data_IF_567299097506
#
_entry.id   IF_567299097506
#
_cell.length_a   1.000
_cell.length_b   1.000
_cell.length_c   1.000
_cell.angle_alpha   90.00
_cell.angle_beta   90.00
_cell.angle_gamma   90.00
#
_symmetry.space_group_name_H-M   'P 1'
#
loop_
_entity.id
_entity.type
_entity.pdbx_description
1 polymer ?
#
# COMPACT_ATOMS: atom_id res chain seq x y z
N UNK A 1 20.00 5.77 34.00
CA UNK A 1 19.27 5.86 33.47
C UNK A 1 19.34 5.13 31.93
N UNK A 2 18.93 4.36 31.65
CA UNK A 2 18.84 3.79 30.42
C UNK A 2 18.46 4.57 29.59
N UNK A 3 19.18 5.05 28.35
CA UNK A 3 18.43 6.14 27.15
C UNK A 3 17.88 5.14 26.57
N UNK A 4 16.75 5.63 26.45
CA UNK A 4 15.69 5.15 25.40
C UNK A 4 16.29 5.19 24.11
N UNK A 5 16.21 3.86 23.52
CA UNK A 5 16.44 3.56 22.07
C UNK A 5 15.91 4.31 21.74
N UNK A 6 15.91 5.33 20.44
CA UNK A 6 15.77 5.96 19.74
C UNK A 6 15.01 5.10 18.17
N UNK A 7 13.22 4.79 18.33
CA UNK A 7 12.81 3.80 16.93
C UNK A 7 12.98 4.20 15.63
N UNK A 8 13.49 3.20 15.28
CA UNK A 8 13.96 3.22 13.99
C UNK A 8 12.87 3.79 12.93
N UNK A 9 12.61 4.25 12.16
CA UNK A 9 11.55 4.63 11.00
C UNK A 9 10.78 3.40 10.58
N UNK A 10 11.23 1.99 10.15
CA UNK A 10 10.45 0.84 10.31
C UNK A 10 9.64 0.46 11.56
N UNK A 11 9.90 0.41 12.98
CA UNK A 11 9.33 0.36 13.91
C UNK A 11 8.35 1.13 14.32
N UNK A 12 8.69 2.60 13.98
CA UNK A 12 7.59 3.37 14.05
C UNK A 12 6.29 2.89 12.87
N UNK A 13 6.87 3.23 11.60
CA UNK A 13 5.84 3.12 10.75
C UNK A 13 4.90 1.75 11.82
N UNK A 14 5.67 0.44 11.66
CA UNK A 14 5.07 -1.02 12.39
C UNK A 14 3.84 -0.11 13.41
N UNK A 15 4.80 0.23 14.18
CA UNK A 15 3.51 0.85 15.36
C UNK A 15 2.67 2.07 14.95
N UNK A 16 2.68 2.25 13.88
CA UNK A 16 1.46 3.10 13.08
C UNK A 16 0.27 2.06 12.55
N UNK A 17 0.73 1.10 12.02
CA UNK A 17 -0.08 0.05 11.52
C UNK A 17 -0.23 -0.55 12.68
N UNK A 18 0.15 -1.51 13.32
CA UNK A 18 -0.72 -2.44 14.39
C UNK A 18 -1.53 -1.35 15.45
N UNK A 19 -1.74 -0.24 15.13
CA UNK A 19 -2.89 1.15 16.04
C UNK A 19 -3.70 1.07 15.23
N UNK A 20 -3.44 1.30 14.02
CA UNK A 20 -4.58 1.62 13.30
C UNK A 20 -5.34 0.46 12.89
N UNK A 21 -5.24 -0.99 12.73
CA UNK A 21 -5.54 -2.57 12.82
C UNK A 21 -6.67 -2.86 14.59
N UNK A 22 -6.27 -1.98 15.26
CA UNK A 22 -7.03 -2.30 16.73
C UNK A 22 -7.73 -1.22 16.52
N UNK A 23 -8.08 -0.05 15.93
CA UNK A 23 -9.43 0.76 16.43
C UNK A 23 -10.31 0.41 15.55
N UNK A 24 -11.47 0.63 16.22
CA UNK A 24 -12.82 0.71 15.08
C UNK A 24 -12.64 1.87 13.90
N UNK A 25 -13.24 1.43 13.29
CA UNK A 25 -13.59 1.98 12.09
C UNK A 25 -15.19 2.58 11.65
N UNK A 26 -14.96 4.18 11.52
CA UNK A 26 -13.79 5.30 11.56
C UNK A 26 -13.41 5.54 12.98
N UNK A 27 -12.54 5.72 13.11
CA UNK A 27 -11.54 6.47 14.28
C UNK A 27 -11.20 8.31 13.88
N UNK A 28 -10.83 9.37 14.60
CA UNK A 28 -10.19 10.19 14.50
C UNK A 28 -8.49 10.38 14.62
N UNK A 29 -8.20 11.20 13.60
CA UNK A 29 -6.73 11.26 13.91
C UNK A 29 -6.03 11.64 15.38
N UNK A 30 -6.44 12.47 15.68
CA UNK A 30 -6.31 12.29 17.43
C UNK A 30 -5.90 11.33 17.91
N UNK A 31 -6.32 10.22 17.86
CA UNK A 31 -6.01 8.96 18.33
C UNK A 31 -4.83 8.05 18.44
N UNK A 32 -3.86 9.16 17.12
CA UNK A 32 -2.36 8.52 17.36
C UNK A 32 -1.76 9.18 18.32
N UNK A 33 -2.37 10.13 19.09
CA UNK A 33 -1.62 10.82 20.41
C UNK A 33 -1.54 9.65 21.52
N UNK A 34 -2.15 8.64 21.50
CA UNK A 34 -1.80 7.70 22.38
C UNK A 34 -0.94 6.95 22.16
N UNK A 35 -0.21 6.77 20.66
CA UNK A 35 0.97 6.22 20.66
C UNK A 35 2.32 6.70 20.29
N UNK A 36 1.83 8.57 21.16
CA UNK A 36 2.86 9.26 20.89
C UNK A 36 3.67 10.07 19.86
N UNK A 37 2.31 10.42 18.96
CA UNK A 37 2.56 11.52 17.68
C UNK A 37 1.70 12.56 17.65
N UNK A 38 2.26 13.39 17.64
CA UNK A 38 1.58 14.87 17.87
C UNK A 38 1.27 15.06 16.98
N UNK A 39 -0.14 16.01 16.86
CA UNK A 39 -1.12 16.59 15.57
C UNK A 39 -0.37 16.58 14.34
N UNK A 40 1.04 17.63 13.92
CA UNK A 40 1.46 17.76 12.80
C UNK A 40 2.27 16.40 12.05
N UNK A 41 2.89 15.34 13.26
CA UNK A 41 3.51 14.85 13.01
C UNK A 41 2.40 12.78 12.65
N UNK A 42 1.28 12.82 13.09
CA UNK A 42 0.59 12.37 12.39
C UNK A 42 -0.29 12.75 11.30
N UNK A 43 -1.14 14.00 10.81
CA UNK A 43 -0.56 14.55 9.60
C UNK A 43 -0.08 13.66 8.51
N UNK A 44 1.54 14.53 8.91
CA UNK A 44 2.58 13.73 7.78
C UNK A 44 2.24 12.78 7.65
N UNK A 45 2.06 11.59 8.93
CA UNK A 45 2.40 10.01 8.19
C UNK A 45 0.71 9.57 7.47
N UNK A 46 0.10 10.51 7.86
CA UNK A 46 -1.40 10.29 7.64
C UNK A 46 -1.26 10.14 5.81
N UNK A 47 -0.63 11.55 5.32
CA UNK A 47 -0.99 11.91 4.27
C UNK A 47 0.72 11.03 3.35
N UNK A 48 1.14 10.59 4.26
CA UNK A 48 2.54 9.53 3.55
C UNK A 48 1.77 8.62 3.40
N UNK A 49 1.09 7.62 4.25
CA UNK A 49 0.16 6.64 3.76
C UNK A 49 -0.94 6.85 3.09
N UNK A 50 -1.54 7.62 2.46
CA UNK A 50 -2.36 7.78 1.45
C UNK A 50 -1.44 7.64 -0.07
N UNK A 51 -0.33 8.91 0.22
CA UNK A 51 0.36 8.87 -1.29
C UNK A 51 1.29 6.97 -1.25
N UNK A 52 1.50 6.30 -0.56
CA UNK A 52 2.39 5.29 -0.79
C UNK A 52 0.90 4.51 -0.91
N UNK A 53 0.11 4.56 -0.66
CA UNK A 53 -1.60 3.77 -1.16
C UNK A 53 -2.25 3.98 -2.77
N UNK A 54 -1.78 5.05 -3.00
CA UNK A 54 -2.20 5.96 -4.29
C UNK A 54 -0.72 5.37 -5.41
N UNK A 55 0.43 4.97 -4.77
CA UNK A 55 1.69 4.17 -6.13
C UNK A 55 1.19 2.68 -6.44
N UNK A 56 1.79 2.08 -7.58
CA UNK A 56 2.10 1.01 -7.73
C UNK A 56 2.55 0.26 -6.62
N UNK A 57 2.23 -1.09 -6.74
CA UNK A 57 2.92 -2.13 -6.00
C UNK A 57 4.42 -2.76 -6.47
N UNK A 58 5.21 -2.71 -5.88
CA UNK A 58 6.62 -2.77 -6.03
C UNK A 58 7.09 -4.41 -4.78
N UNK A 59 7.44 -5.29 -5.80
CA UNK A 59 8.52 -6.20 -5.41
C UNK A 59 10.30 -6.09 -5.06
N UNK A 60 10.41 -6.23 -3.96
CA UNK A 60 11.87 -5.72 -3.79
C UNK A 60 12.54 -7.34 -3.18
N UNK A 61 13.57 -7.43 -4.34
CA UNK A 61 14.40 -8.95 -4.43
C UNK A 61 15.83 -8.59 -4.19
N UNK A 62 16.72 -9.06 -3.03
CA UNK A 62 18.22 -9.13 -2.91
C UNK A 62 18.59 -9.89 -3.88
N UNK A 63 19.44 -9.92 -4.49
CA UNK A 63 20.43 -10.79 -5.29
C UNK A 63 22.13 -10.52 -5.16
N UNK A 64 22.57 -11.37 -4.24
CA UNK A 64 23.77 -10.96 -4.17
C UNK A 64 24.23 -10.03 -3.37
N UNK A 65 25.16 -8.98 -3.95
CA UNK A 65 25.58 -7.69 -3.36
C UNK A 65 24.52 -6.74 -3.82
N UNK A 66 23.97 -7.10 -4.55
CA UNK A 66 22.28 -5.92 -5.41
C UNK A 66 20.93 -6.00 -5.09
N UNK A 67 20.51 -5.20 -4.67
CA UNK A 67 18.77 -5.13 -4.65
C UNK A 67 18.36 -4.32 -5.69
N UNK A 68 17.48 -5.43 -6.11
CA UNK A 68 16.27 -4.71 -7.38
C UNK A 68 15.21 -4.59 -6.89
N UNK A 69 14.27 -3.80 -7.55
CA UNK A 69 13.08 -3.37 -7.07
C UNK A 69 11.77 -3.55 -8.40
N UNK A 70 11.23 -4.27 -8.42
CA UNK A 70 10.55 -4.84 -9.93
C UNK A 70 9.13 -4.18 -9.29
N UNK A 71 8.25 -3.27 -10.38
CA UNK A 71 7.11 -3.30 -10.28
C UNK A 71 5.79 -4.01 -10.73
N UNK A 72 5.27 -4.58 -9.96
CA UNK A 72 4.71 -5.70 -10.00
C UNK A 72 3.15 -5.56 -10.50
N UNK A 73 2.94 -3.85 -10.22
CA UNK A 73 1.63 -3.31 -10.88
C UNK A 73 2.03 -2.20 -11.92
N UNK A 74 1.85 -1.99 -13.59
CA UNK A 74 1.46 -1.49 -14.50
C UNK A 74 0.45 -0.17 -13.79
N UNK A 75 1.16 0.63 -14.76
CA UNK A 75 0.21 2.40 -14.68
C UNK A 75 -1.18 1.19 -14.62
N UNK A 76 -1.67 1.15 -15.59
CA UNK A 76 -3.32 0.55 -15.73
C UNK A 76 -3.51 -0.49 -14.87
N UNK A 77 -2.95 -1.71 -14.53
CA UNK A 77 -3.38 -2.03 -13.11
C UNK A 77 -3.77 -1.14 -11.80
N UNK A 78 -2.86 0.08 -11.48
CA UNK A 78 -2.59 1.18 -10.91
C UNK A 78 -4.04 1.59 -10.90
N UNK A 79 -4.58 2.05 -11.90
CA UNK A 79 -5.71 2.85 -12.22
C UNK A 79 -7.03 2.48 -12.18
N UNK A 80 -6.91 0.58 -12.48
CA UNK A 80 -7.97 0.07 -12.32
C UNK A 80 -8.43 0.01 -10.78
N UNK A 81 -7.32 -0.60 -10.27
CA UNK A 81 -7.97 -0.60 -8.40
C UNK A 81 -7.47 0.61 -7.60
N UNK A 82 -7.74 1.48 -7.99
CA UNK A 82 -8.33 3.12 -7.85
C UNK A 82 -9.57 3.28 -8.17
N UNK A 83 -9.94 2.72 -9.86
CA UNK A 83 -11.31 2.62 -9.60
C UNK A 83 -12.09 1.69 -8.73
N UNK A 84 -11.52 0.91 -8.55
CA UNK A 84 -12.59 -0.40 -7.54
C UNK A 84 -12.58 0.13 -6.03
N UNK A 85 -11.79 0.93 -5.41
CA UNK A 85 -11.73 1.04 -4.20
C UNK A 85 -12.26 2.78 -4.23
N UNK A 86 -13.61 3.38 -5.37
CA UNK A 86 -13.69 4.40 -5.57
C UNK A 86 -15.22 4.70 -5.23
N UNK A 87 -15.31 5.03 -3.82
CA UNK A 87 -16.64 5.10 -3.31
C UNK A 87 -17.58 5.93 -4.13
N UNK A 88 -17.78 6.99 -4.96
CA UNK A 88 -18.10 7.38 -6.22
C UNK A 88 -19.15 6.83 -7.15
N UNK A 89 -18.32 5.66 -7.22
CA UNK A 89 -18.91 4.70 -7.96
C UNK A 89 -19.66 3.77 -7.85
N UNK A 90 -20.88 3.55 -8.30
CA UNK A 90 -21.33 2.42 -8.19
C UNK A 90 -21.17 0.50 -8.40
N UNK A 91 -21.50 -0.05 -7.27
CA UNK A 91 -21.11 -1.28 -6.96
C UNK A 91 -20.81 -2.21 -8.29
N UNK A 92 -21.64 -1.84 -8.58
CA UNK A 92 -21.68 -2.17 -10.59
C UNK A 92 -20.64 -2.25 -11.09
N UNK A 93 -20.55 -0.76 -11.45
CA UNK A 93 -19.29 -0.50 -11.96
C UNK A 93 -17.62 -0.94 -11.26
N UNK A 94 -17.82 -0.96 -9.98
CA UNK A 94 -16.63 -1.28 -9.27
C UNK A 94 -16.71 -2.87 -9.34
N UNK A 95 -17.59 -3.31 -9.84
CA UNK A 95 -17.19 -4.94 -9.61
C UNK A 95 -16.83 -5.10 -11.73
N UNK A 96 -17.42 -4.43 -11.98
CA UNK A 96 -16.97 -4.50 -13.62
C UNK A 96 -15.37 -4.41 -13.43
N UNK A 97 -14.90 -3.19 -13.27
CA UNK A 97 -13.74 -2.66 -13.14
C UNK A 97 -12.91 -3.69 -12.32
N UNK A 98 -13.48 -4.46 -11.41
CA UNK A 98 -12.57 -5.42 -10.92
C UNK A 98 -12.21 -6.95 -11.84
N UNK A 99 -13.49 -6.98 -12.22
CA UNK A 99 -13.72 -8.27 -13.41
C UNK A 99 -12.26 -7.81 -14.50
N UNK A 100 -12.36 -6.52 -15.27
CA UNK A 100 -11.81 -5.98 -15.98
C UNK A 100 -10.03 -6.20 -15.58
N UNK A 101 -9.87 -5.81 -13.99
CA UNK A 101 -8.58 -5.85 -13.24
C UNK A 101 -7.97 -7.84 -13.41
N UNK A 102 -8.55 -8.56 -12.73
CA UNK A 102 -8.24 -9.80 -12.95
C UNK A 102 -7.93 -10.34 -14.36
N UNK A 103 -8.91 -9.98 -15.52
CA UNK A 103 -8.49 -10.20 -16.68
C UNK A 103 -7.49 -9.81 -17.08
N UNK A 104 -6.89 -8.36 -16.91
CA UNK A 104 -6.03 -7.76 -17.32
C UNK A 104 -4.50 -8.40 -16.68
N UNK A 105 -4.75 -9.11 -15.15
CA UNK A 105 -3.50 -9.74 -14.53
C UNK A 105 -3.50 -11.32 -15.18
N UNK A 106 -4.49 -12.15 -15.65
CA UNK A 106 -3.86 -13.26 -16.15
C UNK A 106 -3.59 -12.97 -17.69
N UNK A 107 -4.03 -12.16 -18.24
CA UNK A 107 -3.22 -11.83 -19.61
C UNK A 107 -1.96 -11.83 -19.04
N UNK A 108 -1.12 -11.11 -18.61
CA UNK A 108 -0.09 -10.36 -18.29
C UNK A 108 0.79 -11.75 -17.74
N UNK A 109 0.16 -12.40 -16.63
CA UNK A 109 0.55 -13.64 -16.23
C UNK A 109 0.92 -15.02 -17.63
N UNK A 110 0.01 -14.85 -18.50
CA UNK A 110 0.18 -15.59 -19.44
C UNK A 110 1.00 -15.35 -20.55
N UNK A 111 1.34 -13.97 -21.12
CA UNK A 111 2.40 -13.24 -21.59
C UNK A 111 4.03 -13.40 -21.02
N UNK A 112 3.81 -13.24 -19.37
CA UNK A 112 5.33 -13.75 -19.11
C UNK A 112 5.44 -14.91 -19.23
N UNK A 113 4.55 -16.05 -19.08
CA UNK A 113 4.75 -17.55 -19.40
C UNK A 113 4.80 -17.54 -20.90
N UNK A 114 4.44 -17.45 -21.62
CA UNK A 114 4.40 -17.00 -23.04
C UNK A 114 6.13 -16.97 -23.66
N UNK A 115 6.57 -15.81 -22.62
CA UNK A 115 8.10 -15.15 -22.86
C UNK A 115 9.34 -16.25 -22.37
N UNK A 116 8.81 -17.14 -21.19
CA UNK A 116 9.81 -17.79 -20.30
C UNK A 116 10.16 -19.10 -21.18
N UNK A 117 9.10 -19.53 -21.92
CA UNK A 117 8.93 -20.54 -23.20
C UNK A 117 9.42 -20.41 -24.51
N UNK A 118 10.19 -19.10 -24.59
CA UNK A 118 11.06 -19.24 -25.67
C UNK A 118 12.46 -19.05 -25.45
#
# INVERSE_FOLDING_TARGET
MTRKKRRTLTERAESIFRFIETQPEPFPKSEFQRIGLNPTTAETWVRLIEYIQSQPRIKVTKMGSSTFIEKIENRYLSMLRKRILDSSLSIKEREATMDDYITALITLERAEMGRIKR
#
